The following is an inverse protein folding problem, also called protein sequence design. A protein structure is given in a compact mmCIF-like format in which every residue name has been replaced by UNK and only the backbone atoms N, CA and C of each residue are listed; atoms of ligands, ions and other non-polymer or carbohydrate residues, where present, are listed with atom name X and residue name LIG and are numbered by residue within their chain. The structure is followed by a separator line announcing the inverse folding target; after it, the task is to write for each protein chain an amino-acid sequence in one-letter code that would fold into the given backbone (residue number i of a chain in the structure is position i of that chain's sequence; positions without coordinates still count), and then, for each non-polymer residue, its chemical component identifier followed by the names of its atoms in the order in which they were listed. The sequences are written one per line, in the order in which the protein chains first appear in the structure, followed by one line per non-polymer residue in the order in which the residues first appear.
data_IF_897762487886
#
_entry.id   IF_897762487886
#
_cell.length_a   1.000
_cell.length_b   1.000
_cell.length_c   1.000
_cell.angle_alpha   90.00
_cell.angle_beta   90.00
_cell.angle_gamma   90.00
#
_symmetry.space_group_name_H-M   'P 1'
#
loop_
_entity.id
_entity.type
_entity.pdbx_description
1 polymer ?
#
# COMPACT_ATOMS: atom_id res chain seq x y z
N UNK A 1 15.37 -4.67 -5.86
CA UNK A 1 16.44 -3.76 -4.92
C UNK A 1 15.71 -2.25 -5.77
N UNK A 2 15.88 -2.00 -6.73
CA UNK A 2 15.78 -0.89 -7.69
C UNK A 2 14.57 -0.57 -7.32
N UNK A 3 13.53 -1.43 -7.98
CA UNK A 3 12.41 -0.78 -8.06
C UNK A 3 11.85 -1.11 -6.71
N UNK A 4 11.77 -1.02 -5.61
CA UNK A 4 11.47 -1.04 -4.47
C UNK A 4 12.42 0.77 -3.81
N UNK A 5 13.15 0.38 -4.10
CA UNK A 5 13.17 2.01 -3.41
C UNK A 5 13.09 3.00 -4.79
N UNK A 6 12.49 3.00 -5.88
CA UNK A 6 11.86 3.76 -6.58
C UNK A 6 10.79 4.35 -6.16
N UNK A 7 9.87 2.58 -5.70
CA UNK A 7 8.41 3.09 -4.94
C UNK A 7 8.56 3.59 -4.01
N UNK A 8 9.56 3.72 -3.02
CA UNK A 8 9.66 4.39 -1.75
C UNK A 8 9.36 6.07 -1.72
N UNK A 9 10.72 6.28 -3.14
CA UNK A 9 10.72 7.52 -3.55
C UNK A 9 9.77 8.24 -3.95
N UNK A 10 9.31 7.82 -4.72
CA UNK A 10 7.89 8.40 -5.27
C UNK A 10 6.71 8.28 -4.55
N UNK A 11 6.66 7.61 -3.18
CA UNK A 11 5.93 7.94 -2.20
C UNK A 11 6.06 9.29 -1.77
N UNK A 12 7.77 8.94 -1.03
CA UNK A 12 8.27 10.36 -0.73
C UNK A 12 7.63 11.66 -1.01
N UNK A 13 7.59 11.37 -2.34
CA UNK A 13 8.09 12.68 -3.54
C UNK A 13 6.62 12.93 -3.36
N UNK A 14 5.54 12.25 -3.32
CA UNK A 14 4.31 12.67 -2.93
C UNK A 14 3.63 13.33 -2.02
N UNK A 15 3.97 12.52 -0.67
CA UNK A 15 4.26 13.48 0.46
C UNK A 15 4.83 14.75 0.44
N UNK A 16 5.92 15.52 -0.08
CA UNK A 16 6.28 16.40 0.01
C UNK A 16 6.04 17.12 -0.79
N UNK A 17 5.86 16.99 -2.20
CA UNK A 17 5.11 18.08 -3.01
C UNK A 17 3.46 17.61 -3.44
N UNK A 18 2.59 18.80 -3.36
CA UNK A 18 1.45 18.78 -3.40
C UNK A 18 0.91 18.41 -5.02
N UNK A 19 1.63 19.16 -5.86
CA UNK A 19 1.47 19.20 -7.17
C UNK A 19 1.36 17.25 -7.78
N UNK A 20 2.19 16.68 -6.99
CA UNK A 20 2.42 15.30 -7.03
C UNK A 20 0.93 14.39 -6.43
N UNK A 21 1.29 14.82 -5.16
CA UNK A 21 0.08 14.50 -4.62
C UNK A 21 -1.78 14.55 -5.33
N UNK A 22 -1.54 16.02 -5.83
CA UNK A 22 -2.98 16.14 -6.72
C UNK A 22 -2.68 15.12 -8.17
N UNK A 23 -1.95 14.46 -8.50
CA UNK A 23 -1.69 14.10 -9.70
C UNK A 23 -1.80 12.49 -9.20
N UNK A 24 -1.34 11.99 -8.12
CA UNK A 24 -2.37 11.11 -7.35
C UNK A 24 -3.37 10.74 -6.97
N UNK A 25 -3.91 11.84 -6.96
CA UNK A 25 -5.55 12.18 -6.36
C UNK A 25 -6.20 12.07 -7.74
N UNK A 26 -6.35 12.75 -9.37
CA UNK A 26 -6.56 12.67 -10.18
C UNK A 26 -6.24 11.13 -10.47
N UNK A 27 -5.61 10.42 -10.52
CA UNK A 27 -5.16 8.79 -10.64
C UNK A 27 -5.95 7.92 -9.80
N UNK A 28 -7.07 8.28 -9.00
CA UNK A 28 -7.90 7.72 -7.78
C UNK A 28 -6.38 6.76 -6.84
N UNK A 29 -5.43 6.91 -7.06
CA UNK A 29 -4.46 6.66 -6.27
C UNK A 29 -4.00 7.13 -4.56
N UNK A 30 -4.82 8.39 -4.75
CA UNK A 30 -5.36 8.78 -3.50
C UNK A 30 -6.15 9.69 -3.13
N UNK A 31 -6.81 10.48 -2.09
CA UNK A 31 -8.15 11.24 -2.35
C UNK A 31 -7.68 12.68 -0.99
N UNK A 32 -8.16 13.49 -0.68
CA UNK A 32 -8.50 14.20 0.10
C UNK A 32 -9.87 14.88 0.60
N UNK A 33 -9.67 15.51 1.84
CA UNK A 33 -11.43 15.36 2.11
C UNK A 33 -11.24 16.10 3.18
N UNK A 34 -12.79 15.68 4.03
CA UNK A 34 -12.74 16.95 5.50
C UNK A 34 -13.84 15.92 6.22
N UNK A 35 -13.23 15.59 7.36
CA UNK A 35 -13.34 14.79 8.33
C UNK A 35 -14.92 15.25 8.67
N UNK A 36 -16.44 14.86 8.24
CA UNK A 36 -17.35 14.89 8.65
C UNK A 36 -18.27 14.47 10.22
N UNK A 37 -17.43 13.27 10.20
CA UNK A 37 -17.72 12.43 11.65
C UNK A 37 -17.00 11.29 12.14
N UNK A 38 -16.68 11.02 13.13
CA UNK A 38 -15.78 10.17 13.96
C UNK A 38 -17.02 9.76 14.83
N UNK A 39 -16.93 8.16 15.02
CA UNK A 39 -17.74 7.32 15.59
C UNK A 39 -16.61 5.87 16.38
N UNK A 40 -16.20 6.59 17.89
CA UNK A 40 -15.54 5.69 18.37
C UNK A 40 -16.17 3.97 18.11
N UNK A 41 -15.49 3.23 17.69
CA UNK A 41 -15.47 1.47 17.88
C UNK A 41 -14.29 0.93 18.45
N UNK A 42 -14.41 -0.36 18.40
CA UNK A 42 -13.21 -0.97 18.97
C UNK A 42 -13.58 -2.50 18.51
N UNK A 43 -12.15 -3.52 17.65
CA UNK A 43 -12.27 -4.50 17.49
C UNK A 43 -12.78 -5.88 18.90
N UNK A 44 -13.04 -6.93 17.96
CA UNK A 44 -13.94 -7.55 18.85
C UNK A 44 -12.73 -8.56 19.48
N UNK A 45 -13.06 -9.08 20.71
CA UNK A 45 -12.40 -10.25 21.52
C UNK A 45 -11.76 -9.86 22.98
N UNK A 46 -10.97 -10.79 24.10
CA UNK A 46 -10.76 -10.80 24.99
C UNK A 46 -10.22 -8.96 25.66
N UNK A 47 -9.24 -8.29 24.76
CA UNK A 47 -9.05 -7.12 24.83
C UNK A 47 -9.31 -6.25 23.65
N UNK A 48 -10.79 -5.86 23.81
CA UNK A 48 -11.06 -4.81 22.50
C UNK A 48 -9.83 -3.54 22.46
N UNK A 49 -9.59 -3.43 21.35
CA UNK A 49 -8.17 -1.97 20.71
C UNK A 49 -9.13 -1.37 19.91
N UNK A 50 -8.79 0.12 20.02
CA UNK A 50 -9.42 1.05 19.73
C UNK A 50 -9.80 0.54 18.26
N UNK A 51 -11.00 1.06 17.31
CA UNK A 51 -11.02 0.54 15.91
C UNK A 51 -12.01 2.17 15.28
N UNK A 52 -11.58 3.25 15.55
CA UNK A 52 -12.70 4.68 15.58
C UNK A 52 -12.65 4.21 13.20
N UNK A 53 -14.23 4.85 13.66
CA UNK A 53 -14.81 4.70 12.31
C UNK A 53 -14.71 6.60 11.80
N UNK A 54 -14.05 6.53 10.68
CA UNK A 54 -14.14 8.29 10.21
C UNK A 54 -14.44 7.99 8.97
N UNK A 55 -15.70 9.66 9.11
CA UNK A 55 -16.34 9.66 7.46
C UNK A 55 -15.84 10.97 6.91
N UNK A 56 -14.98 11.00 6.03
CA UNK A 56 -14.43 11.45 4.99
C UNK A 56 -15.62 12.32 3.98
N UNK A 57 -15.60 13.45 3.68
CA UNK A 57 -16.13 13.96 2.41
C UNK A 57 -15.04 14.71 1.73
N UNK A 58 -15.44 14.11 0.51
CA UNK A 58 -14.27 13.78 -1.28
C UNK A 58 -14.75 14.56 -1.80
N UNK A 59 -14.30 15.63 -2.57
CA UNK A 59 -14.83 15.58 -4.35
C UNK A 59 -13.59 14.86 -4.95
N UNK A 60 -12.67 13.95 -4.69
CA UNK A 60 -12.29 12.96 -5.74
C UNK A 60 -12.86 12.00 -5.46
N UNK A 61 -12.33 11.04 -6.55
CA UNK A 61 -12.84 9.82 -7.08
C UNK A 61 -11.66 8.91 -6.91
N UNK A 62 -11.36 8.11 -5.32
CA UNK A 62 -10.30 7.14 -5.56
C UNK A 62 -10.85 5.69 -5.19
N UNK A 63 -9.87 4.34 -6.31
CA UNK A 63 -10.12 3.47 -6.66
C UNK A 63 -10.13 2.72 -5.04
N UNK A 64 -11.29 2.92 -4.46
CA UNK A 64 -11.53 2.03 -3.45
C UNK A 64 -12.31 0.64 -3.79
N UNK A 65 -11.65 -0.60 -3.70
CA UNK A 65 -11.67 -1.91 -3.18
C UNK A 65 -12.64 -2.29 -2.05
N UNK A 66 -12.80 -3.62 -1.79
CA UNK A 66 -13.50 -3.86 -0.55
C UNK A 66 -12.46 -4.12 0.31
N UNK A 67 -12.82 -3.73 1.58
CA UNK A 67 -11.30 -3.81 2.42
C UNK A 67 -9.94 -2.96 2.35
N UNK A 68 -10.01 -2.43 0.91
CA UNK A 68 -9.37 -1.51 0.92
C UNK A 68 -8.27 -0.73 2.04
N UNK A 69 -7.07 -0.87 1.55
CA UNK A 69 -6.04 -0.17 2.47
C UNK A 69 -6.03 1.23 2.09
N UNK A 70 -5.62 2.52 2.99
CA UNK A 70 -5.95 3.47 2.66
C UNK A 70 -4.79 3.82 4.43
N UNK A 71 -3.81 5.23 3.64
CA UNK A 71 -2.57 5.43 4.38
C UNK A 71 -2.67 7.10 4.98
N UNK A 72 -2.41 7.29 5.69
CA UNK A 72 -2.30 9.17 6.07
C UNK A 72 -1.09 9.00 6.92
N UNK A 73 -0.08 10.19 6.54
CA UNK A 73 0.89 10.58 7.19
C UNK A 73 0.35 11.06 8.59
N UNK A 74 0.88 10.26 9.55
CA UNK A 74 0.75 10.79 11.39
C UNK A 74 2.13 11.10 11.78
N UNK A 75 2.41 11.98 11.69
CA UNK A 75 3.70 12.64 11.94
C UNK A 75 4.96 12.27 11.64
N UNK A 76 4.77 11.85 9.98
CA UNK A 76 5.70 11.33 9.12
C UNK A 76 5.72 9.77 9.61
N UNK A 77 4.82 9.07 9.57
CA UNK A 77 4.50 7.60 9.65
C UNK A 77 3.76 7.38 8.95
N UNK A 78 3.49 6.33 8.64
CA UNK A 78 2.25 5.77 7.59
C UNK A 78 1.00 5.17 8.93
N UNK A 79 -0.21 6.17 9.26
CA UNK A 79 -0.83 5.02 9.69
C UNK A 79 -2.16 4.68 8.96
N UNK A 80 -2.43 3.02 9.32
CA UNK A 80 -3.26 2.63 8.34
C UNK A 80 -4.88 2.81 8.50
N UNK A 81 -5.66 2.76 7.50
CA UNK A 81 -6.92 2.84 7.48
C UNK A 81 -7.51 2.03 6.52
N UNK A 82 -8.71 0.94 6.98
CA UNK A 82 -9.46 0.07 5.87
C UNK A 82 -10.55 0.62 5.79
N UNK A 83 -10.84 0.36 4.13
CA UNK A 83 -12.27 1.20 3.63
C UNK A 83 -13.52 0.24 3.88
N UNK A 84 -14.32 0.85 4.54
CA UNK A 84 -15.73 0.36 5.29
C UNK A 84 -16.64 0.09 4.09
N UNK A 85 -17.02 1.63 3.99
CA UNK A 85 -17.89 2.05 3.16
C UNK A 85 -17.97 3.27 2.04
N UNK A 86 -18.61 2.79 1.12
CA UNK A 86 -19.14 4.47 0.16
C UNK A 86 -20.88 5.09 0.64
N UNK A 87 -20.46 5.94 0.77
CA UNK A 87 -21.86 6.88 0.89
C UNK A 87 -22.14 8.03 0.27
N UNK A 88 -23.27 8.39 -0.16
CA UNK A 88 -23.67 9.70 -0.92
C UNK A 88 -23.16 9.57 -2.30
N UNK A 89 -23.36 8.35 -2.83
CA UNK A 89 -22.66 8.16 -3.99
C UNK A 89 -21.46 8.26 -4.90
N UNK A 90 -20.32 8.11 -3.62
CA UNK A 90 -19.23 8.52 -3.99
C UNK A 90 -18.35 9.25 -3.31
N UNK A 91 -19.55 10.33 -2.37
CA UNK A 91 -18.83 11.75 -1.82
C UNK A 91 -18.28 11.63 -0.26
N UNK A 92 -18.72 10.18 0.54
CA UNK A 92 -18.41 10.23 2.01
C UNK A 92 -17.95 8.51 2.01
N UNK A 93 -17.04 8.61 2.42
CA UNK A 93 -15.63 7.48 2.25
C UNK A 93 -15.67 7.41 4.04
N UNK A 94 -15.91 6.18 4.45
CA UNK A 94 -15.95 5.33 5.55
C UNK A 94 -14.34 4.66 5.65
N UNK A 95 -13.46 5.25 6.86
CA UNK A 95 -12.79 4.60 6.81
C UNK A 95 -12.37 3.85 8.31
N UNK A 96 -12.16 2.80 9.04
CA UNK A 96 -11.91 1.97 10.12
C UNK A 96 -10.37 2.65 10.28
N UNK A 97 -9.59 3.33 11.05
CA UNK A 97 -8.43 3.52 11.79
C UNK A 97 -7.73 2.21 12.56
N UNK A 98 -6.71 1.59 11.54
CA UNK A 98 -6.17 -0.02 12.30
C UNK A 98 -5.09 0.40 13.24
N UNK A 99 -4.25 1.24 13.27
CA UNK A 99 -2.46 1.24 14.18
C UNK A 99 -2.55 2.90 14.46
N UNK A 100 -1.09 3.15 15.02
CA UNK A 100 -0.73 4.03 16.01
C UNK A 100 -1.94 5.08 16.72
N UNK A 101 -2.69 4.50 17.28
CA UNK A 101 -3.38 5.14 18.32
C UNK A 101 -3.11 4.63 19.68
N UNK A 102 -1.42 4.58 19.89
CA UNK A 102 -1.04 4.00 21.59
C UNK A 102 -1.39 2.63 21.68
N UNK A 103 -1.40 2.41 22.96
CA UNK A 103 -1.26 1.13 23.72
C UNK A 103 -2.90 0.87 24.59
N UNK A 104 -3.54 2.10 24.59
CA UNK A 104 -4.59 2.27 25.53
C UNK A 104 -5.82 1.99 25.11
N UNK A 105 -6.98 1.87 25.86
CA UNK A 105 -8.35 1.61 25.48
C UNK A 105 -8.93 3.12 24.92
N UNK A 106 -8.19 4.40 25.49
CA UNK A 106 -8.54 5.62 25.23
C UNK A 106 -7.29 5.86 23.74
N UNK A 107 -7.82 6.20 22.43
CA UNK A 107 -6.46 6.79 21.55
C UNK A 107 -5.84 7.63 22.19
N UNK A 108 -4.20 7.55 21.52
CA UNK A 108 -3.69 8.91 22.15
C UNK A 108 -3.92 10.14 21.53
N UNK A 109 -3.70 11.14 22.13
CA UNK A 109 -4.58 12.50 21.52
C UNK A 109 -3.17 13.35 20.03
N UNK A 110 -4.37 13.56 19.03
CA UNK A 110 -4.14 13.67 17.95
C UNK A 110 -3.52 12.03 16.68
N UNK A 111 -3.96 11.05 17.68
CA UNK A 111 -3.75 9.85 16.81
C UNK A 111 -5.15 9.72 15.74
N UNK A 112 -6.15 10.55 16.20
CA UNK A 112 -7.53 10.24 14.97
C UNK A 112 -7.81 11.35 14.81
N UNK A 113 -8.22 11.55 13.59
CA UNK A 113 -8.71 12.92 13.34
C UNK A 113 -9.74 13.62 13.71
N UNK A 114 -9.92 14.10 13.93
CA UNK A 114 -11.22 15.20 14.64
C UNK A 114 -12.14 15.79 13.42
N UNK A 115 -13.56 16.00 13.94
CA UNK A 115 -14.97 16.52 12.77
C UNK A 115 -13.76 18.02 12.62
N UNK A 116 -13.93 18.32 11.22
CA UNK A 116 -13.89 19.23 10.73
C UNK A 116 -12.03 19.38 9.90
N UNK A 117 -11.32 18.24 10.45
CA UNK A 117 -9.99 18.14 9.84
C UNK A 117 -9.80 18.21 8.57
N UNK A 118 -8.83 18.23 7.47
CA UNK A 118 -8.23 17.95 6.22
C UNK A 118 -7.49 17.47 6.44
N UNK A 119 -7.87 16.06 5.89
CA UNK A 119 -6.92 14.61 5.77
C UNK A 119 -6.85 14.11 4.58
N UNK A 120 -5.39 13.75 4.08
CA UNK A 120 -5.05 13.17 2.96
C UNK A 120 -4.98 11.65 2.84
N UNK A 121 -5.35 10.98 2.16
CA UNK A 121 -5.22 9.28 2.34
C UNK A 121 -4.34 9.03 0.92
N UNK A 122 -3.66 8.04 0.78
CA UNK A 122 -3.03 7.49 -0.38
C UNK A 122 -3.57 5.62 -0.26
N UNK A 123 -3.32 5.21 -1.52
CA UNK A 123 -4.04 4.12 -1.79
C UNK A 123 -3.17 2.94 -1.39
N UNK A 124 -1.25 3.97 -1.18
CA UNK A 124 0.07 3.17 -1.41
C UNK A 124 0.35 3.13 0.06
N UNK A 125 1.20 2.12 -0.02
CA UNK A 125 1.88 2.75 1.79
C UNK A 125 3.36 3.54 1.28
N UNK A 126 3.50 4.10 2.34
CA UNK A 126 4.78 5.06 2.66
C UNK A 126 5.93 4.24 2.74
N UNK A 127 5.58 3.32 2.97
CA UNK A 127 7.28 2.51 2.33
C UNK A 127 6.69 0.88 2.36
N UNK A 128 7.30 0.73 1.11
CA UNK A 128 6.83 -0.97 0.71
C UNK A 128 7.65 -1.64 1.02
N UNK A 129 6.00 -2.53 1.94
CA UNK A 129 7.06 -4.14 2.43
C UNK A 129 7.46 -5.03 1.37
N UNK A 130 8.95 -5.49 1.80
CA UNK A 130 9.53 -6.44 1.22
C UNK A 130 8.84 -7.59 0.88
N UNK A 131 9.17 -7.97 -0.29
CA UNK A 131 8.52 -9.13 -0.78
C UNK A 131 8.67 -10.47 -0.45
N UNK A 132 7.85 -11.62 -0.21
CA UNK A 132 8.35 -12.72 0.53
C UNK A 132 9.79 -12.81 -0.36
N UNK A 133 10.66 -13.44 0.75
CA UNK A 133 11.96 -14.05 0.70
C UNK A 133 11.75 -14.92 -1.00
N UNK A 134 12.39 -15.65 -1.77
CA UNK A 134 12.42 -15.91 -3.19
C UNK A 134 12.34 -17.73 -2.71
N UNK A 135 11.71 -18.88 -2.98
CA UNK A 135 12.32 -20.16 -2.20
C UNK A 135 13.99 -19.85 -3.31
N UNK A 136 14.46 -21.00 -2.11
CA UNK A 136 15.72 -21.72 -2.83
C UNK A 136 15.56 -21.95 -3.92
N UNK A 137 16.99 -22.29 -4.66
CA UNK A 137 16.63 -22.35 -5.96
C UNK A 137 16.33 -23.77 -6.31
N UNK A 138 16.96 -24.73 -5.59
CA UNK A 138 16.72 -26.16 -5.48
C UNK A 138 15.18 -26.53 -5.13
N UNK A 139 14.51 -25.41 -5.15
CA UNK A 139 12.75 -25.34 -4.75
C UNK A 139 11.89 -24.41 -5.31
N UNK A 140 12.87 -23.61 -6.69
CA UNK A 140 11.93 -23.51 -7.71
C UNK A 140 11.50 -24.58 -8.59
N UNK A 141 10.37 -24.74 -8.87
CA UNK A 141 9.62 -25.91 -9.98
C UNK A 141 10.37 -25.41 -11.22
N UNK A 142 11.19 -26.25 -11.74
CA UNK A 142 11.76 -26.22 -13.19
C UNK A 142 10.67 -26.59 -14.03
N UNK A 143 10.39 -26.00 -15.20
CA UNK A 143 9.61 -26.57 -16.27
C UNK A 143 10.03 -27.49 -17.51
N UNK A 144 12.03 -27.29 -17.44
CA UNK A 144 12.31 -27.74 -18.19
C UNK A 144 13.66 -28.07 -18.83
N UNK A 145 14.16 -27.96 -17.27
CA UNK A 145 16.14 -28.34 -16.93
C UNK A 145 16.75 -28.46 -16.00
N UNK A 146 16.18 -29.08 -15.00
CA UNK A 146 17.06 -29.26 -13.99
C UNK A 146 17.25 -27.73 -12.80
N UNK A 147 17.46 -27.91 -11.77
CA UNK A 147 18.35 -27.20 -11.01
C UNK A 147 19.41 -27.13 -11.18
N UNK A 148 20.20 -25.91 -11.60
CA UNK A 148 21.44 -25.80 -12.28
C UNK A 148 22.62 -26.44 -11.40
N UNK A 149 22.76 -27.67 -11.41
CA UNK A 149 24.24 -28.43 -11.19
C UNK A 149 25.24 -27.90 -11.15
N UNK A 150 26.14 -27.67 -10.51
CA UNK A 150 27.11 -26.91 -10.40
C UNK A 150 28.87 -26.87 -11.31
N UNK A 151 28.40 -27.88 -12.45
CA UNK A 151 28.89 -27.77 -13.77
C UNK A 151 28.08 -27.68 -14.78
N UNK A 152 27.69 -26.46 -15.26
CA UNK A 152 27.27 -26.49 -16.98
C UNK A 152 28.74 -26.85 -18.21
N UNK A 153 29.19 -27.96 -17.74
CA UNK A 153 30.33 -27.98 -18.94
C UNK A 153 29.98 -27.67 -20.19
N UNK A 154 30.33 -26.76 -21.00
CA UNK A 154 30.14 -25.50 -22.26
C UNK A 154 29.84 -26.76 -23.28
N UNK A 155 28.83 -26.72 -24.08
CA UNK A 155 28.48 -27.99 -24.76
C UNK A 155 29.18 -27.23 -25.91
N UNK A 156 30.08 -28.48 -26.85
CA UNK A 156 30.93 -27.96 -27.69
C UNK A 156 30.03 -27.31 -28.50
N UNK A 157 30.48 -26.05 -29.31
CA UNK A 157 29.79 -25.98 -30.47
C UNK A 157 29.63 -26.72 -31.45
N UNK A 158 28.54 -26.74 -32.72
CA UNK A 158 28.41 -27.70 -33.27
C UNK A 158 29.28 -27.44 -34.93
N UNK A 159 29.90 -28.27 -35.55
CA UNK A 159 30.89 -28.29 -36.56
C UNK A 159 29.93 -27.55 -37.40
N UNK A 160 30.94 -26.35 -37.90
CA UNK A 160 30.26 -25.72 -39.19
C UNK A 160 29.90 -26.72 -40.06
N UNK A 161 28.86 -26.41 -40.55
CA UNK A 161 28.19 -27.04 -41.88
C UNK A 161 28.23 -26.57 -43.22
N UNK A 162 28.11 -26.52 -44.49
CA UNK A 162 28.40 -26.05 -45.73
C UNK A 162 27.01 -25.03 -45.87
N UNK A 163 25.73 -25.34 -45.28
CA UNK A 163 25.19 -24.03 -45.34
C UNK A 163 25.12 -22.78 -44.57
N UNK A 164 26.60 -22.66 -43.42
CA UNK A 164 26.43 -21.61 -43.30
C UNK A 164 27.59 -21.00 -44.06
N UNK A 165 28.47 -21.32 -45.09
CA UNK A 165 29.18 -20.30 -45.95
C UNK A 165 28.26 -19.84 -47.32
N UNK A 166 27.41 -19.56 -47.40
CA UNK A 166 26.13 -19.47 -48.10
C UNK A 166 25.93 -17.86 -47.96
#
# INVERSE_FOLDING_TARGET
AREREQARLDAQEALDDPLVMAGRRLAGEAFAGEVVEVVMAYSEGKRPSPRPLVTVRTDDRPHLGERAKAYRSLNGRPQSAEFVAEEDDGTLIVLRVLDKMGRGKEPEAGSVPEKGDRVCFTLFEHEQRGGAKLPDPEQTPWTHGGPPGEVSVPEAPDPVTEEDLL
#
